data_IF_576177150596
#
_entry.id   IF_576177150596
#
_cell.length_a   1.000
_cell.length_b   1.000
_cell.length_c   1.000
_cell.angle_alpha   90.00
_cell.angle_beta   90.00
_cell.angle_gamma   90.00
#
_symmetry.space_group_name_H-M   'P 1'
#
loop_
_entity.id
_entity.type
_entity.pdbx_description
1 polymer ?
#
# COMPACT_ATOMS: atom_id res chain seq x y z
N UNK A 1 4.10 1.98 -2.73
CA UNK A 1 3.63 0.37 -2.84
C UNK A 1 4.42 0.64 -4.74
N UNK A 2 4.20 -0.46 -5.38
CA UNK A 2 5.24 -0.61 -7.07
C UNK A 2 6.03 -1.96 -6.76
N UNK A 3 7.26 -2.38 -7.51
CA UNK A 3 8.09 -3.61 -7.58
C UNK A 3 9.01 -3.09 -6.83
N UNK A 4 9.64 -3.70 -6.44
CA UNK A 4 10.48 -3.79 -5.14
C UNK A 4 11.88 -4.42 -5.88
N UNK A 5 12.93 -3.94 -5.56
CA UNK A 5 14.41 -4.31 -6.44
C UNK A 5 14.78 -5.32 -5.56
N UNK A 6 14.50 -5.74 -4.72
CA UNK A 6 15.49 -6.82 -3.66
C UNK A 6 14.71 -7.07 -2.70
N UNK A 7 15.68 -7.92 -1.47
CA UNK A 7 15.24 -8.26 -0.16
C UNK A 7 14.83 -6.86 0.78
N UNK A 8 15.48 -5.94 0.92
CA UNK A 8 15.30 -4.93 1.18
C UNK A 8 14.46 -3.88 1.01
N UNK A 9 13.17 -3.75 1.43
CA UNK A 9 11.96 -2.89 0.98
C UNK A 9 11.30 -2.04 2.40
N UNK A 10 10.34 -1.56 1.82
CA UNK A 10 9.26 -0.80 2.57
C UNK A 10 8.45 -1.40 3.46
N UNK A 11 8.23 -0.27 4.97
CA UNK A 11 6.57 -1.00 5.61
C UNK A 11 5.69 -1.09 4.53
N UNK A 12 5.43 -0.50 3.63
CA UNK A 12 4.07 -1.13 2.79
C UNK A 12 4.47 -1.94 1.85
N UNK A 13 5.32 -2.31 1.72
CA UNK A 13 5.72 -3.29 0.78
C UNK A 13 5.75 -4.84 2.16
N UNK A 14 6.14 -4.83 3.25
CA UNK A 14 5.93 -5.72 3.84
C UNK A 14 4.37 -5.85 4.55
N UNK A 15 3.49 -5.42 4.36
CA UNK A 15 2.06 -5.35 4.43
C UNK A 15 1.71 -6.45 3.17
N UNK A 16 2.15 -6.25 2.21
CA UNK A 16 1.52 -7.23 1.11
C UNK A 16 2.57 -8.56 1.10
N UNK A 17 3.82 -8.11 1.57
CA UNK A 17 4.07 -9.73 1.82
C UNK A 17 3.62 -10.49 2.88
N UNK A 18 3.54 -9.54 3.68
CA UNK A 18 2.51 -10.33 4.98
C UNK A 18 1.51 -11.25 4.73
N UNK A 19 0.82 -10.89 4.29
CA UNK A 19 -0.45 -11.07 3.87
C UNK A 19 -0.16 -12.33 2.41
N UNK A 20 0.65 -12.42 1.51
CA UNK A 20 1.31 -13.18 0.93
C UNK A 20 2.03 -14.37 1.90
N UNK A 21 2.63 -13.99 2.68
CA UNK A 21 2.96 -15.21 3.51
C UNK A 21 1.95 -15.87 4.65
N UNK A 22 0.77 -14.98 4.75
CA UNK A 22 -0.20 -16.14 5.03
C UNK A 22 -0.71 -14.67 6.79
N UNK A 23 -0.81 -14.17 6.77
CA UNK A 23 -1.19 -12.98 8.04
C UNK A 23 -2.54 -13.72 7.85
N UNK A 24 -2.87 -13.86 9.44
CA UNK A 24 -4.05 -14.33 9.85
C UNK A 24 -5.08 -13.69 9.10
N UNK A 25 -5.38 -12.59 9.53
CA UNK A 25 -6.49 -11.44 8.71
C UNK A 25 -6.47 -9.94 8.60
N UNK A 26 -7.39 -9.61 8.32
CA UNK A 26 -7.14 -7.87 7.99
C UNK A 26 -7.06 -7.19 9.12
N UNK A 27 -6.84 -6.21 9.61
CA UNK A 27 -7.37 -4.98 10.24
C UNK A 27 -8.09 -4.07 9.65
N UNK A 28 -8.82 -3.40 10.42
CA UNK A 28 -9.84 -2.00 9.71
C UNK A 28 -8.84 -0.73 9.93
N UNK A 29 -7.66 -1.16 8.58
CA UNK A 29 -6.86 0.10 8.59
C UNK A 29 -6.73 0.53 7.05
N UNK A 30 -6.88 1.57 6.77
CA UNK A 30 -6.37 1.83 5.39
C UNK A 30 -4.94 2.48 5.11
N UNK A 31 -5.09 2.52 3.79
CA UNK A 31 -3.68 3.04 3.32
C UNK A 31 -3.88 3.87 1.88
N UNK A 32 -3.34 4.78 1.77
CA UNK A 32 -3.02 5.93 0.91
C UNK A 32 -2.15 4.97 -0.05
N UNK A 33 -2.35 4.73 -1.35
CA UNK A 33 -1.79 4.01 -2.64
C UNK A 33 -0.82 4.92 -3.64
N UNK A 34 0.09 4.41 -4.07
CA UNK A 34 1.28 5.12 -5.02
C UNK A 34 1.83 4.15 -4.95
N UNK A 35 2.21 3.64 -6.67
CA UNK A 35 3.21 3.17 -7.11
C UNK A 35 4.94 3.71 -7.15
N UNK A 36 6.12 3.79 -6.42
CA UNK A 36 7.37 4.35 -6.15
C UNK A 36 7.88 4.34 -7.73
N UNK A 37 7.26 4.38 -8.58
CA UNK A 37 8.23 4.55 -9.93
C UNK A 37 6.98 6.11 -11.27
N UNK A 38 5.69 6.12 -10.22
CA UNK A 38 5.05 7.46 -10.04
C UNK A 38 5.18 8.55 -9.42
N UNK A 39 5.73 7.93 -8.22
CA UNK A 39 6.93 8.90 -6.82
C UNK A 39 7.88 9.46 -7.55
N UNK A 40 8.93 8.60 -8.06
CA UNK A 40 9.84 9.00 -9.10
C UNK A 40 9.16 10.09 -10.20
N UNK A 41 8.38 10.18 -11.04
CA UNK A 41 8.05 10.53 -11.75
C UNK A 41 7.48 12.02 -11.73
N UNK A 42 6.21 12.12 -10.54
CA UNK A 42 6.39 13.36 -9.91
C UNK A 42 7.14 14.31 -9.28
N UNK A 43 8.15 13.47 -8.71
CA UNK A 43 9.53 13.98 -8.46
C UNK A 43 10.49 14.84 -9.44
N UNK A 44 10.68 13.85 -10.72
CA UNK A 44 11.19 14.71 -11.71
C UNK A 44 10.51 15.86 -12.31
N UNK A 45 9.16 15.77 -12.11
CA UNK A 45 7.97 16.85 -12.62
C UNK A 45 8.63 18.09 -11.60
N UNK A 46 8.49 17.59 -10.53
CA UNK A 46 8.38 19.15 -9.10
C UNK A 46 9.95 19.73 -9.31
N UNK A 47 11.14 18.90 -9.55
CA UNK A 47 12.71 19.45 -9.81
C UNK A 47 12.51 20.50 -10.97
N UNK A 48 11.68 19.93 -12.53
CA UNK A 48 12.19 20.74 -13.07
C UNK A 48 11.10 21.53 -13.86
N UNK A 49 9.77 21.52 -13.56
CA UNK A 49 8.72 22.27 -14.00
C UNK A 49 8.72 23.75 -13.14
N UNK A 50 8.75 25.01 -13.68
CA UNK A 50 8.92 26.10 -13.29
C UNK A 50 7.66 26.28 -12.19
N UNK A 51 6.52 25.90 -12.83
CA UNK A 51 5.10 25.71 -11.97
C UNK A 51 4.69 25.34 -10.41
N UNK A 52 6.29 24.12 -10.20
CA UNK A 52 6.43 23.51 -9.15
C UNK A 52 6.90 24.24 -8.06
N UNK A 53 7.86 25.25 -8.01
CA UNK A 53 8.46 26.44 -7.26
C UNK A 53 7.71 26.38 -6.37
N UNK A 54 7.88 25.98 -4.94
CA UNK A 54 7.38 26.45 -3.88
C UNK A 54 6.09 25.95 -3.41
N UNK A 55 5.91 24.97 -4.27
CA UNK A 55 4.47 23.85 -3.87
C UNK A 55 4.70 22.59 -3.17
N UNK A 56 4.22 22.60 -2.52
CA UNK A 56 4.03 20.80 -2.09
C UNK A 56 2.85 20.21 -2.81
N UNK A 57 3.62 18.53 -3.01
CA UNK A 57 2.17 17.87 -3.62
C UNK A 57 2.28 16.59 -2.88
N UNK A 58 0.79 15.85 -2.79
CA UNK A 58 0.65 14.73 -2.53
C UNK A 58 1.16 13.53 -3.59
N UNK A 59 1.72 12.49 -3.31
CA UNK A 59 1.79 11.25 -4.42
C UNK A 59 0.86 10.40 -4.14
N UNK A 60 -1.10 10.88 -4.09
CA UNK A 60 -1.60 9.40 -3.89
C UNK A 60 -2.37 8.94 -5.34
N UNK A 61 -2.70 7.99 -5.10
CA UNK A 61 -3.94 7.77 -6.55
C UNK A 61 -5.33 7.35 -5.97
N UNK A 62 -6.50 7.89 -6.14
CA UNK A 62 -7.77 7.53 -5.83
C UNK A 62 -7.94 7.91 -3.99
N UNK A 63 -9.34 7.44 -3.73
CA UNK A 63 -9.34 6.89 -2.72
C UNK A 63 -8.22 5.61 -1.61
N UNK A 64 -8.00 6.02 -0.35
CA UNK A 64 -7.40 5.13 0.47
C UNK A 64 -7.94 3.42 -0.05
N UNK A 65 -7.19 2.39 0.47
CA UNK A 65 -7.86 1.07 -0.07
C UNK A 65 -7.69 0.40 1.81
N UNK A 66 -8.63 -0.05 2.23
CA UNK A 66 -8.63 -0.75 3.25
C UNK A 66 -7.88 -2.32 3.35
N UNK A 67 -7.20 -2.53 4.20
CA UNK A 67 -6.33 -3.67 3.91
C UNK A 67 -7.09 -4.84 3.78
N UNK A 68 -8.31 -5.22 3.76
CA UNK A 68 -9.51 -6.11 3.42
C UNK A 68 -9.44 -5.47 1.58
N UNK A 69 -9.81 -5.29 1.29
CA UNK A 69 -9.57 -4.67 -0.52
C UNK A 69 -8.43 -5.29 -0.93
N UNK A 70 -7.60 -4.60 -0.01
CA UNK A 70 -6.44 -5.50 -0.49
C UNK A 70 -6.15 -6.56 -0.98
N UNK A 71 -6.36 -7.53 0.50
CA UNK A 71 -6.25 -8.98 0.34
C UNK A 71 -7.18 -9.38 -0.66
N UNK A 72 -8.70 -9.00 -0.98
CA UNK A 72 -9.85 -9.39 -1.79
C UNK A 72 -9.06 -8.92 -3.36
N UNK A 73 -8.51 -7.89 -3.50
CA UNK A 73 -7.46 -7.53 -5.00
C UNK A 73 -6.61 -8.84 -5.16
N UNK A 74 -5.82 -9.15 -4.12
CA UNK A 74 -4.67 -10.29 -4.38
C UNK A 74 -5.30 -11.63 -4.77
N UNK A 75 -6.38 -11.82 -4.12
CA UNK A 75 -6.86 -13.15 -3.96
C UNK A 75 -7.53 -13.44 -5.58
N UNK A 76 -8.17 -12.45 -5.90
CA UNK A 76 -8.88 -12.30 -7.62
C UNK A 76 -8.07 -12.16 -8.23
N UNK A 77 -6.40 -11.53 -8.32
CA UNK A 77 -5.91 -11.80 -9.56
C UNK A 77 -5.08 -12.23 -9.16
N UNK A 78 -3.97 -12.98 -7.82
CA UNK A 78 -3.00 -13.93 -8.39
C UNK A 78 -3.17 -15.74 -8.07
N UNK A 79 -4.72 -15.29 -7.95
CA UNK A 79 -5.19 -16.43 -7.87
C UNK A 79 -4.67 -18.16 -6.77
N UNK A 80 -3.89 -19.15 -7.30
CA UNK A 80 -3.11 -19.88 -6.10
C UNK A 80 -1.57 -19.03 -5.51
N UNK A 81 -1.22 -18.24 -5.97
CA UNK A 81 -0.31 -17.53 -5.36
C UNK A 81 -0.42 -16.57 -4.51
N UNK A 82 -2.05 -16.31 -4.35
CA UNK A 82 -2.44 -15.29 -3.11
C UNK A 82 -3.33 -16.63 -2.31
N UNK A 83 -2.85 -17.67 -2.02
CA UNK A 83 -3.96 -18.99 -1.61
C UNK A 83 -4.49 -18.56 -0.06
N UNK A 84 -2.77 -17.86 0.62
CA UNK A 84 -2.55 -17.87 2.24
C UNK A 84 -2.77 -16.55 2.60
N UNK A 85 -3.65 -15.24 1.71
CA UNK A 85 -4.42 -14.27 2.29
C UNK A 85 -5.70 -14.68 2.40
N UNK A 86 -5.34 -14.11 4.14
CA UNK A 86 -7.05 -13.74 4.83
C UNK A 86 -7.87 -12.59 4.39
N UNK A 87 -9.12 -13.09 3.51
CA UNK A 87 -9.78 -11.55 3.71
C UNK A 87 -10.54 -11.41 4.81
N UNK A 88 -10.41 -11.86 5.84
CA UNK A 88 -11.19 -12.21 7.28
C UNK A 88 -11.06 -10.96 7.92
N UNK A 89 -11.50 -10.06 8.30
CA UNK A 89 -11.56 -8.90 9.13
C UNK A 89 -11.66 -9.22 10.90
N UNK A 90 -10.47 -8.82 10.73
CA UNK A 90 -10.15 -9.39 12.96
C UNK A 90 -11.16 -8.03 13.70
N UNK A 91 -12.11 -8.33 14.49
CA UNK A 91 -12.84 -7.59 15.60
C UNK A 91 -11.70 -6.29 15.81
N UNK A 92 -11.77 -5.03 16.62
CA UNK A 92 -11.49 -4.45 16.62
C UNK A 92 -10.78 -4.74 18.12
N UNK A 93 -11.96 -5.16 19.03
CA UNK A 93 -11.42 -5.30 20.75
C UNK A 93 -10.61 -6.30 20.96
N UNK A 94 -10.18 -6.99 19.42
CA UNK A 94 -9.20 -8.78 19.74
C UNK A 94 -7.91 -7.22 19.24
N UNK A 95 -7.85 -6.70 18.00
CA UNK A 95 -6.66 -6.06 17.96
C UNK A 95 -6.48 -5.31 19.08
N UNK A 96 -7.00 -4.50 20.02
CA UNK A 96 -6.97 -3.99 20.82
C UNK A 96 -6.23 -4.93 22.11
N UNK A 97 -6.88 -5.63 22.37
CA UNK A 97 -6.36 -7.00 23.37
C UNK A 97 -4.61 -7.55 22.63
N UNK A 98 -4.75 -7.73 21.63
CA UNK A 98 -3.25 -8.34 21.22
C UNK A 98 -2.49 -7.06 20.96
N UNK A 99 -3.10 -6.17 21.01
CA UNK A 99 -1.57 -4.98 21.05
C UNK A 99 -0.94 -4.40 22.54
N UNK A 100 -1.69 -5.10 23.10
CA UNK A 100 -0.76 -5.20 24.74
C UNK A 100 0.22 -6.16 24.60
N UNK A 101 0.42 -7.00 24.03
CA UNK A 101 1.45 -7.81 24.25
C UNK A 101 2.54 -7.65 22.43
N UNK A 102 1.87 -7.09 21.39
CA UNK A 102 1.88 -6.84 19.94
C UNK A 102 2.53 -5.53 19.98
N UNK A 103 3.85 -5.28 20.27
CA UNK A 103 4.09 -3.49 19.88
C UNK A 103 4.43 -3.48 18.56
N UNK A 104 3.77 -4.02 17.48
CA UNK A 104 4.08 -3.68 15.79
C UNK A 104 2.19 -3.13 16.04
N UNK A 105 1.12 -4.09 16.61
CA UNK A 105 -0.25 -3.75 16.81
C UNK A 105 -0.73 -2.56 17.56
N UNK A 106 0.64 -2.08 18.91
CA UNK A 106 0.12 -1.10 19.29
C UNK A 106 0.14 0.13 18.28
N UNK A 107 0.97 0.17 17.23
CA UNK A 107 1.64 1.30 16.49
C UNK A 107 0.15 1.58 15.32
N UNK A 108 -0.60 0.05 15.10
CA UNK A 108 -1.95 0.01 14.40
C UNK A 108 -2.86 0.52 15.17
N UNK A 109 -3.15 0.69 16.56
CA UNK A 109 -4.16 0.86 17.44
C UNK A 109 -4.94 2.42 17.14
N UNK A 110 -4.06 3.16 16.64
CA UNK A 110 -4.14 5.24 16.41
C UNK A 110 -5.15 4.84 14.96
N UNK A 111 -4.42 4.06 14.39
CA UNK A 111 -4.82 3.72 13.22
C UNK A 111 -6.51 2.77 12.80
N UNK A 112 -6.99 2.10 13.25
CA UNK A 112 -7.97 2.00 13.44
C UNK A 112 -9.12 2.92 12.80
N UNK A 113 -9.82 2.36 11.72
CA UNK A 113 -10.99 3.30 11.15
C UNK A 113 -10.39 4.59 10.28
N UNK A 114 -9.17 4.94 10.86
CA UNK A 114 -8.80 6.05 10.15
C UNK A 114 -8.67 6.56 8.39
N UNK A 115 -9.46 6.98 8.25
CA UNK A 115 -9.33 7.30 6.07
C UNK A 115 -7.95 7.75 5.97
N UNK A 116 -7.06 7.27 5.80
CA UNK A 116 -6.19 7.94 4.51
C UNK A 116 -6.07 8.36 3.55
N UNK A 117 -7.45 8.48 2.82
CA UNK A 117 -7.92 8.71 1.69
C UNK A 117 -7.29 10.61 1.65
N UNK A 118 -6.56 11.16 0.32
CA UNK A 118 -5.72 11.80 -0.21
C UNK A 118 -6.07 12.67 -1.29
N UNK A 119 -6.14 13.77 -1.88
CA UNK A 119 -6.08 14.35 -3.81
C UNK A 119 -4.48 14.73 -4.07
N UNK A 120 -4.61 14.12 -5.13
CA UNK A 120 -3.43 14.42 -6.11
C UNK A 120 -3.61 15.55 -6.92
N UNK A 121 -5.32 15.99 -7.42
CA UNK A 121 -5.38 16.60 -8.12
C UNK A 121 -4.81 18.29 -8.36
N UNK A 122 -3.85 18.41 -7.69
CA UNK A 122 -3.09 20.04 -7.85
C UNK A 122 -1.63 19.02 -8.24
N UNK A 123 -1.31 18.16 -8.49
CA UNK A 123 0.20 17.59 -9.30
C UNK A 123 -0.49 17.33 -11.01
N UNK A 124 -1.87 16.45 -10.61
CA UNK A 124 -2.42 16.42 -11.91
C UNK A 124 -2.80 17.64 -12.81
N UNK A 125 -3.55 18.78 -12.53
CA UNK A 125 -3.89 19.83 -13.45
C UNK A 125 -2.72 20.90 -13.24
N UNK A 126 -1.02 20.85 -12.12
CA UNK A 126 -0.03 21.63 -12.25
C UNK A 126 0.86 21.21 -13.23
N UNK A 127 0.91 19.83 -13.17
CA UNK A 127 2.35 19.10 -13.18
C UNK A 127 1.67 18.07 -14.31
N UNK A 128 0.57 17.83 -14.51
CA UNK A 128 0.26 16.88 -16.13
C UNK A 128 0.59 15.46 -15.21
N UNK A 129 0.77 15.14 -14.48
CA UNK A 129 0.59 14.52 -13.34
C UNK A 129 -0.51 13.54 -13.51
N UNK A 130 0.05 12.09 -14.42
CA UNK A 130 -0.88 11.05 -14.64
C UNK A 130 -0.77 9.14 -14.31
N UNK A 131 -0.74 9.09 -13.09
CA UNK A 131 -0.10 7.92 -12.20
C UNK A 131 -1.02 6.77 -12.67
N UNK A 132 -0.13 5.38 -13.05
CA UNK A 132 -0.92 3.98 -12.29
C UNK A 132 -2.38 3.86 -12.27
N UNK A 133 -3.09 2.91 -11.94
CA UNK A 133 -4.12 2.37 -10.73
C UNK A 133 -3.31 2.57 -9.61
N UNK A 134 -4.09 2.71 -8.38
CA UNK A 134 -3.62 1.90 -6.99
C UNK A 134 -3.62 0.08 -7.15
N UNK A 135 -4.46 -0.26 -7.99
CA UNK A 135 -4.49 -1.94 -8.04
C UNK A 135 -3.25 -2.18 -8.45
N UNK A 136 -2.58 -1.33 -9.65
CA UNK A 136 -1.45 -1.66 -10.54
C UNK A 136 -0.64 -1.78 -9.35
N UNK A 137 -0.25 -0.66 -8.51
CA UNK A 137 0.62 -0.30 -7.90
C UNK A 137 0.64 -1.99 -6.95
N UNK A 138 -0.36 -1.84 -6.46
CA UNK A 138 -0.52 -3.38 -5.31
C UNK A 138 -0.12 -4.72 -6.18
N UNK A 139 -0.47 -4.63 -7.22
CA UNK A 139 -0.01 -6.19 -8.17
C UNK A 139 1.68 -5.80 -8.66
N UNK A 140 1.51 -4.98 -8.96
CA UNK A 140 2.65 -4.91 -9.45
C UNK A 140 4.17 -5.30 -8.33
N UNK A 141 3.82 -4.97 -6.66
CA UNK A 141 4.48 -4.80 -5.70
C UNK A 141 4.05 -6.27 -5.43
N UNK A 142 3.17 -7.15 -5.71
CA UNK A 142 3.24 -8.68 -5.21
C UNK A 142 3.66 -9.65 -6.49
N UNK A 143 3.44 -9.47 -7.35
CA UNK A 143 4.01 -9.96 -8.51
C UNK A 143 5.85 -9.86 -8.63
N UNK A 144 6.59 -8.76 -7.93
CA UNK A 144 7.78 -8.67 -8.05
C UNK A 144 8.46 -9.38 -6.96
N UNK A 145 7.66 -9.43 -5.60
CA UNK A 145 7.76 -10.06 -4.73
C UNK A 145 7.68 -11.69 -4.70
N UNK A 146 7.11 -12.27 -5.62
CA UNK A 146 6.84 -13.82 -6.16
C UNK A 146 7.86 -13.80 -6.87
N UNK A 147 8.14 -13.15 -7.89
CA UNK A 147 9.20 -13.29 -9.33
C UNK A 147 10.68 -13.22 -8.42
N UNK A 148 10.81 -12.78 -7.66
CA UNK A 148 12.16 -12.60 -7.14
C UNK A 148 12.91 -14.12 -5.88
N UNK A 149 11.52 -14.48 -5.62
CA UNK A 149 11.07 -15.45 -4.71
C UNK A 149 11.91 -14.80 -3.28
N UNK A 150 11.37 -13.50 -2.86
CA UNK A 150 11.15 -12.86 -1.37
C UNK A 150 10.31 -13.31 -0.79
N UNK A 151 9.45 -14.43 -0.94
CA UNK A 151 8.39 -14.80 0.26
C UNK A 151 9.00 -16.07 1.07
N UNK A 152 8.24 -15.82 2.32
CA UNK A 152 8.90 -16.91 3.21
C UNK A 152 7.94 -18.00 2.95
N UNK A 153 7.78 -18.85 1.98
CA UNK A 153 6.89 -20.50 1.50
C UNK A 153 6.75 -20.74 2.82
#
# INVERSE_FOLDING_TARGET
YGPVLGADYSHSIRLIANMLEGQPGCLNVSSCCVDVRDVADLHLRAMTDPAAKGERFLATVGESMWMVEIAELLRQRLGKAAEKVSTQVWPDEQVRIAAETNAQLKGVVPLLHYDMSATAKKAERLLGWTPRSREEAILSCAESLIRLGLLRG
#
